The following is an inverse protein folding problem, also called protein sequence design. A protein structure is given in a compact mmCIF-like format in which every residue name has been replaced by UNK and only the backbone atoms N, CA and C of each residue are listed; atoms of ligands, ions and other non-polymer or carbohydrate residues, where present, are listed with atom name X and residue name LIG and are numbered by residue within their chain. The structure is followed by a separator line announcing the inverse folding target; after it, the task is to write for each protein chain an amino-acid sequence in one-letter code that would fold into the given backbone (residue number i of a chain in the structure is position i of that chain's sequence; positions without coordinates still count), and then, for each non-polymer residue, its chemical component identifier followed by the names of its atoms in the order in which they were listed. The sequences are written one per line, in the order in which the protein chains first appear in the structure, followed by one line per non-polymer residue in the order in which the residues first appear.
data_IF_890342368730
#
_entry.id   IF_890342368730
#
_cell.length_a   1.000
_cell.length_b   1.000
_cell.length_c   1.000
_cell.angle_alpha   90.00
_cell.angle_beta   90.00
_cell.angle_gamma   90.00
#
_symmetry.space_group_name_H-M   'P 1'
#
loop_
_entity.id
_entity.type
_entity.pdbx_description
1 polymer ?
#
# COMPACT_ATOMS: atom_id res chain seq x y z
N UNK A 1 -1.74 -22.28 17.06
CA UNK A 1 -1.44 -21.24 18.18
C UNK A 1 -0.15 -20.85 18.23
N UNK A 2 -0.02 -19.01 18.65
CA UNK A 2 1.12 -18.55 18.70
C UNK A 2 1.67 -19.24 19.85
N UNK A 3 3.40 -19.34 19.87
CA UNK A 3 4.48 -19.91 20.74
C UNK A 3 4.51 -18.61 21.62
N UNK A 4 4.39 -17.29 20.94
CA UNK A 4 4.73 -15.89 21.69
C UNK A 4 4.02 -14.66 21.62
N UNK A 5 4.34 -13.49 21.78
CA UNK A 5 3.15 -12.47 21.65
C UNK A 5 3.78 -11.85 20.02
N UNK A 6 2.42 -11.82 19.70
CA UNK A 6 1.98 -10.34 18.71
C UNK A 6 2.46 -9.43 18.94
N UNK A 7 3.77 -9.16 18.05
CA UNK A 7 4.18 -8.04 17.65
C UNK A 7 3.88 -6.97 16.24
N UNK A 8 3.34 -5.83 16.01
CA UNK A 8 3.23 -5.12 14.47
C UNK A 8 5.06 -5.07 14.56
N UNK A 9 5.64 -5.25 13.61
CA UNK A 9 6.42 -4.60 13.00
C UNK A 9 6.77 -3.66 12.14
N UNK A 10 6.03 -3.62 11.38
CA UNK A 10 5.88 -2.22 10.51
C UNK A 10 4.03 -2.02 9.70
N UNK A 11 4.08 -0.79 9.23
CA UNK A 11 3.20 0.10 8.95
C UNK A 11 2.81 0.18 7.24
N UNK A 12 1.97 0.34 6.65
CA UNK A 12 1.81 1.17 5.73
C UNK A 12 0.82 1.96 5.34
N UNK A 13 1.12 2.87 4.21
CA UNK A 13 -0.16 3.95 4.05
C UNK A 13 -0.03 3.86 2.43
N UNK A 14 -1.66 4.57 2.38
CA UNK A 14 -1.90 4.33 1.01
C UNK A 14 -1.43 5.60 0.37
N UNK A 15 -0.96 5.52 -0.89
CA UNK A 15 -0.62 6.46 -1.93
C UNK A 15 -1.55 6.39 -3.46
N UNK A 16 -1.51 7.41 -3.90
CA UNK A 16 -2.06 7.69 -5.67
C UNK A 16 -0.71 7.38 -6.58
N UNK A 17 -0.91 6.31 -7.23
CA UNK A 17 0.32 5.82 -8.18
C UNK A 17 -0.11 6.95 -9.17
N UNK A 18 0.35 7.51 -10.31
CA UNK A 18 0.06 8.36 -11.10
C UNK A 18 1.52 7.97 -12.34
N UNK A 19 0.90 8.12 -13.54
CA UNK A 19 2.22 7.92 -14.45
C UNK A 19 3.50 9.34 -13.97
N UNK A 20 4.58 8.91 -14.34
CA UNK A 20 5.67 9.63 -14.12
C UNK A 20 5.61 11.25 -14.57
N UNK A 21 5.98 12.02 -14.06
CA UNK A 21 5.43 13.58 -14.07
C UNK A 21 4.14 13.82 -14.35
N UNK A 22 3.19 13.04 -13.34
CA UNK A 22 1.77 13.40 -12.87
C UNK A 22 1.18 14.28 -13.95
N UNK A 23 1.17 13.67 -15.52
CA UNK A 23 0.23 14.75 -16.58
C UNK A 23 -0.37 15.27 -16.29
N UNK A 24 -1.75 14.73 -15.33
CA UNK A 24 -2.75 15.28 -14.81
C UNK A 24 -3.11 15.85 -14.05
N UNK A 25 -1.52 16.48 -13.34
CA UNK A 25 -1.79 17.16 -12.17
C UNK A 25 -2.61 16.76 -10.85
N UNK A 26 -3.03 15.27 -10.66
CA UNK A 26 -3.34 14.92 -9.49
C UNK A 26 -2.62 15.00 -8.01
N UNK A 27 -3.31 15.97 -7.22
CA UNK A 27 -2.58 16.19 -5.94
C UNK A 27 -3.27 15.83 -4.46
N UNK A 28 -4.09 14.53 -4.95
CA UNK A 28 -5.27 14.19 -3.69
C UNK A 28 -6.31 13.30 -4.54
N UNK A 29 -6.98 12.78 -3.13
CA UNK A 29 -8.76 11.86 -3.68
C UNK A 29 -9.48 12.52 -4.40
N UNK A 30 -9.85 13.86 -3.82
CA UNK A 30 -10.62 14.88 -4.60
C UNK A 30 -10.37 14.25 -6.47
N UNK A 31 -8.93 14.74 -7.32
CA UNK A 31 -8.89 14.84 -8.51
C UNK A 31 -9.12 13.32 -9.02
N UNK A 32 -9.37 12.39 -8.21
CA UNK A 32 -9.96 10.95 -8.88
C UNK A 32 -11.18 10.88 -9.11
N UNK A 33 -11.70 11.76 -8.86
CA UNK A 33 -13.61 11.89 -9.39
C UNK A 33 -13.61 12.61 -10.47
N UNK A 34 -12.68 13.42 -10.64
CA UNK A 34 -12.20 14.09 -12.47
C UNK A 34 -12.49 13.33 -13.04
N UNK A 35 -14.12 13.84 -14.20
CA UNK A 35 -14.55 12.72 -15.74
C UNK A 35 -13.30 12.36 -16.65
N UNK A 36 -12.06 13.07 -16.66
CA UNK A 36 -10.54 12.99 -16.99
C UNK A 36 -10.13 11.72 -16.65
N UNK A 37 -9.76 11.44 -15.94
CA UNK A 37 -9.15 10.85 -14.61
C UNK A 37 -9.54 9.17 -14.91
N UNK A 38 -8.92 8.50 -15.85
CA UNK A 38 -9.26 7.00 -15.60
C UNK A 38 -8.60 6.09 -14.66
N UNK A 39 -9.08 6.33 -13.33
CA UNK A 39 -8.83 5.85 -12.17
C UNK A 39 -8.70 3.73 -12.49
N UNK A 40 -8.04 3.02 -11.80
CA UNK A 40 -8.52 1.80 -12.08
C UNK A 40 -7.76 1.21 -9.83
N UNK A 41 -9.24 0.63 -8.93
CA UNK A 41 -8.61 0.69 -7.77
C UNK A 41 -8.16 -1.03 -7.96
N UNK A 42 -7.77 -1.63 -6.85
CA UNK A 42 -7.66 -3.01 -6.36
C UNK A 42 -9.08 -3.35 -6.42
N UNK A 43 -9.75 -4.88 -6.56
CA UNK A 43 -10.92 -5.14 -6.03
C UNK A 43 -11.30 -4.96 -4.71
N UNK A 44 -12.15 -5.32 -4.03
CA UNK A 44 -12.66 -4.71 -2.89
C UNK A 44 -12.49 -5.76 -1.42
N UNK A 45 -12.06 -7.15 -2.07
CA UNK A 45 -11.94 -8.62 -1.85
C UNK A 45 -10.18 -8.23 -1.04
N UNK A 46 -8.97 -7.43 -2.23
CA UNK A 46 -7.94 -7.15 -1.76
C UNK A 46 -7.71 -5.57 -0.95
N UNK A 47 -6.69 -5.95 0.17
CA UNK A 47 -6.78 -4.80 1.82
C UNK A 47 -6.58 -3.59 1.43
N UNK A 48 -5.80 -3.21 0.32
CA UNK A 48 -5.51 -2.10 -0.51
C UNK A 48 -6.96 -1.69 -1.08
N UNK A 49 -7.58 -2.10 -1.98
CA UNK A 49 -9.10 -1.71 -2.69
C UNK A 49 -9.63 -1.93 -1.42
N UNK A 50 -10.36 -2.43 -0.74
CA UNK A 50 -10.41 -2.28 1.00
C UNK A 50 -10.42 -0.52 1.22
N UNK A 51 -9.39 -0.55 1.47
CA UNK A 51 -9.09 0.68 2.54
C UNK A 51 -9.01 1.64 1.34
N UNK A 52 -8.34 1.93 0.49
CA UNK A 52 -8.55 2.92 -1.00
C UNK A 52 -10.10 3.29 -0.67
N UNK A 53 -10.87 2.54 -0.82
CA UNK A 53 -12.66 2.83 -0.79
C UNK A 53 -13.33 2.64 0.87
N UNK A 54 -12.50 2.78 1.60
CA UNK A 54 -12.85 3.45 2.76
C UNK A 54 -12.11 5.00 3.12
N UNK A 55 -11.00 5.27 2.43
CA UNK A 55 -10.49 6.59 2.62
C UNK A 55 -11.22 7.45 1.62
N UNK A 56 -11.73 7.26 0.76
CA UNK A 56 -12.36 7.62 -0.56
C UNK A 56 -13.59 8.11 0.26
N UNK A 57 -14.86 6.89 1.14
CA UNK A 57 -15.62 6.74 1.70
C UNK A 57 -15.97 7.96 2.56
N UNK A 58 -14.61 7.81 3.17
CA UNK A 58 -14.72 8.61 4.86
C UNK A 58 -14.64 10.55 3.93
N UNK A 59 -14.43 10.57 2.81
CA UNK A 59 -14.04 11.83 2.26
C UNK A 59 -15.11 12.34 1.86
N UNK A 60 -16.16 11.42 1.57
CA UNK A 60 -17.38 11.57 0.92
C UNK A 60 -17.32 11.95 -0.99
N UNK A 61 -16.07 11.09 -1.22
CA UNK A 61 -15.43 11.27 -2.45
C UNK A 61 -16.30 9.79 -3.14
N UNK A 62 -17.50 10.05 -4.38
CA UNK A 62 -17.75 8.93 -5.13
C UNK A 62 -16.86 9.30 -6.38
N UNK A 63 -16.10 8.03 -6.84
CA UNK A 63 -14.92 7.80 -8.31
C UNK A 63 -15.75 6.62 -8.98
N UNK A 64 -15.58 6.45 -10.29
CA UNK A 64 -15.95 5.33 -11.03
C UNK A 64 -14.84 4.58 -11.34
N UNK A 65 -13.83 3.57 -11.15
CA UNK A 65 -12.82 3.00 -11.74
C UNK A 65 -13.26 2.31 -12.49
N UNK A 66 -12.23 2.24 -14.07
CA UNK A 66 -12.64 1.89 -15.28
C UNK A 66 -12.22 0.40 -14.99
N UNK A 67 -11.90 -0.30 -13.69
CA UNK A 67 -11.12 -1.84 -14.31
C UNK A 67 -11.07 -1.66 -12.51
N UNK A 68 -11.19 -3.33 -11.90
CA UNK A 68 -11.02 -3.40 -10.69
C UNK A 68 -10.06 -4.88 -10.57
N UNK A 69 -8.94 -4.67 -10.28
CA UNK A 69 -7.50 -5.29 -10.85
C UNK A 69 -7.28 -6.64 -9.57
N UNK A 70 -6.85 -7.70 -9.27
CA UNK A 70 -6.70 -8.81 -8.30
C UNK A 70 -5.92 -8.51 -7.60
N UNK A 71 -4.65 -7.78 -7.71
CA UNK A 71 -3.83 -7.12 -6.70
C UNK A 71 -3.03 -5.68 -6.95
N UNK A 72 -2.43 -5.42 -6.12
CA UNK A 72 -1.80 -3.85 -6.29
C UNK A 72 -0.85 -3.94 -7.07
N UNK A 73 -0.31 -5.17 -7.71
CA UNK A 73 0.91 -4.92 -8.85
C UNK A 73 0.21 -4.89 -10.41
N UNK A 74 -1.06 -5.45 -10.31
CA UNK A 74 -1.88 -5.26 -11.06
C UNK A 74 -2.33 -3.73 -11.75
N UNK A 75 -3.11 -3.05 -10.62
CA UNK A 75 -3.16 -1.81 -10.30
C UNK A 75 -1.81 -1.23 -11.06
N UNK A 76 -0.67 -0.91 -10.73
CA UNK A 76 0.76 -0.45 -10.65
C UNK A 76 1.04 -0.50 -12.22
N UNK A 77 0.96 -1.85 -12.69
CA UNK A 77 1.27 -1.96 -14.00
C UNK A 77 -0.30 -1.22 -15.29
N UNK A 78 -1.36 -1.59 -14.81
CA UNK A 78 -1.91 -0.33 -15.70
C UNK A 78 -1.72 0.98 -15.64
N UNK A 79 -1.18 1.46 -14.81
CA UNK A 79 -0.96 2.88 -14.84
C UNK A 79 0.64 3.04 -15.50
N UNK A 80 1.34 2.24 -15.26
CA UNK A 80 2.56 2.15 -15.90
C UNK A 80 2.43 1.68 -17.67
N UNK A 81 2.01 0.90 -17.89
CA UNK A 81 1.44 1.07 -19.09
C UNK A 81 0.70 2.33 -19.93
N UNK A 82 0.33 3.21 -19.35
CA UNK A 82 -0.91 3.86 -19.78
C UNK A 82 -2.44 4.14 -20.08
N UNK A 83 -2.84 2.28 -19.54
CA UNK A 83 -3.96 2.07 -19.87
C UNK A 83 -4.88 2.73 -18.40
N UNK A 84 -4.11 3.54 -17.57
CA UNK A 84 -5.17 3.88 -16.59
C UNK A 84 -3.70 5.26 -16.07
N UNK A 85 -5.12 6.67 -15.98
CA UNK A 85 -4.15 7.46 -15.35
C UNK A 85 -3.47 7.55 -13.63
N UNK A 86 -4.53 6.59 -13.12
CA UNK A 86 -4.34 6.77 -11.34
C UNK A 86 -4.65 5.58 -11.20
N UNK A 87 -3.84 4.77 -9.88
CA UNK A 87 -4.41 4.24 -8.52
C UNK A 87 -4.16 4.23 -7.73
N UNK A 88 -4.74 3.50 -6.59
CA UNK A 88 -4.47 3.90 -5.24
C UNK A 88 -3.93 2.46 -4.53
N UNK A 89 -2.65 2.56 -4.53
CA UNK A 89 -1.86 1.50 -3.76
C UNK A 89 -1.18 1.41 -2.56
N UNK A 90 -0.26 1.00 -1.80
CA UNK A 90 0.41 1.03 -0.54
C UNK A 90 1.90 2.02 -1.23
N UNK A 91 2.50 3.13 -0.22
CA UNK A 91 3.36 3.58 -0.32
C UNK A 91 4.30 2.95 -1.01
N UNK A 92 4.77 2.07 -0.15
CA UNK A 92 5.91 0.76 -0.24
C UNK A 92 5.96 0.02 -1.99
N UNK A 93 4.49 -0.15 -2.41
CA UNK A 93 4.64 -0.33 -3.68
C UNK A 93 5.28 0.62 -5.13
N UNK A 94 4.59 2.05 -4.50
CA UNK A 94 5.34 3.17 -5.53
C UNK A 94 6.49 3.12 -5.59
N UNK A 95 7.27 3.16 -4.03
CA UNK A 95 8.67 3.37 -3.85
C UNK A 95 9.49 2.11 -4.48
N UNK A 96 8.99 0.94 -4.82
CA UNK A 96 9.61 -0.63 -5.74
C UNK A 96 8.99 -0.36 -7.20
N UNK A 97 7.94 -0.01 -7.25
CA UNK A 97 7.75 0.76 -8.80
C UNK A 97 8.69 1.04 -10.02
N UNK A 98 9.85 1.82 -9.42
CA UNK A 98 10.71 2.54 -10.31
C UNK A 98 10.30 3.74 -10.89
N UNK A 99 11.04 4.12 -12.02
CA UNK A 99 11.42 5.68 -12.57
C UNK A 99 9.84 5.83 -13.07
N UNK A 100 8.57 5.04 -13.69
CA UNK A 100 7.73 5.22 -14.73
C UNK A 100 6.48 5.62 -13.79
N UNK A 101 6.56 5.01 -12.66
CA UNK A 101 5.39 5.12 -11.47
C UNK A 101 5.85 7.13 -10.56
N UNK A 102 4.78 7.93 -10.51
CA UNK A 102 5.06 8.86 -9.06
C UNK A 102 3.97 8.49 -8.25
N UNK A 103 4.46 9.04 -7.15
CA UNK A 103 3.42 8.78 -5.76
C UNK A 103 2.87 10.50 -5.61
N UNK A 104 1.64 10.36 -5.03
CA UNK A 104 0.62 11.55 -4.53
C UNK A 104 0.59 11.09 -3.17
N UNK A 105 1.45 11.85 -2.37
CA UNK A 105 0.53 10.99 -0.81
C UNK A 105 -0.61 11.65 -0.66
N UNK A 106 -1.27 10.77 -0.14
CA UNK A 106 -2.59 10.92 0.67
C UNK A 106 -2.02 11.29 1.98
N UNK A 107 -3.10 12.53 2.88
CA UNK A 107 -2.95 13.33 3.75
C UNK A 107 -2.91 12.02 5.39
N UNK A 108 -2.57 12.46 6.17
CA UNK A 108 -2.84 11.32 7.50
C UNK A 108 -4.12 11.47 7.63
N UNK A 109 -4.58 12.65 7.81
CA UNK A 109 -6.14 12.04 8.10
C UNK A 109 -7.15 12.23 6.67
N UNK A 110 -6.93 11.85 5.74
CA UNK A 110 -7.36 11.25 4.66
C UNK A 110 -7.07 9.75 4.89
N UNK A 111 -6.20 9.05 5.03
CA UNK A 111 -5.45 7.76 4.84
C UNK A 111 -6.06 6.82 5.75
N UNK A 112 -6.02 5.77 5.03
CA UNK A 112 -6.18 3.94 5.98
C UNK A 112 -5.01 3.28 6.31
N UNK A 113 -4.32 3.59 7.29
CA UNK A 113 -2.94 2.72 7.77
C UNK A 113 -3.42 1.62 7.41
N UNK A 114 -2.44 0.60 7.18
CA UNK A 114 -2.12 -1.14 7.70
C UNK A 114 -1.38 -0.90 8.32
N UNK A 115 -1.40 -2.07 9.55
CA UNK A 115 -0.39 -2.98 10.35
C UNK A 115 0.11 -3.80 9.98
N UNK A 116 1.15 -3.82 10.02
CA UNK A 116 1.34 -5.85 9.80
C UNK A 116 2.10 -6.34 10.87
N UNK A 117 1.46 -7.56 11.06
CA UNK A 117 1.63 -8.20 12.94
C UNK A 117 2.68 -9.25 12.39
N UNK A 118 3.72 -9.40 13.06
CA UNK A 118 4.61 -10.64 12.84
C UNK A 118 4.66 -11.64 14.21
N UNK A 119 4.71 -12.81 14.33
CA UNK A 119 4.71 -13.70 15.83
C UNK A 119 5.63 -14.82 15.13
N UNK A 120 6.13 -16.13 16.18
CA UNK A 120 6.44 -17.19 16.03
C UNK A 120 5.07 -18.31 16.58
N UNK A 121 5.15 -19.27 15.56
CA UNK A 121 4.01 -20.50 15.62
C UNK A 121 4.40 -21.57 16.47
N UNK A 122 3.56 -21.84 17.87
CA UNK A 122 4.08 -22.74 18.51
C UNK A 122 4.18 -23.94 18.09
N UNK A 123 4.17 -24.48 17.21
CA UNK A 123 4.62 -26.16 16.42
C UNK A 123 5.03 -25.69 14.87
N UNK A 124 6.14 -24.75 14.85
CA UNK A 124 7.19 -24.49 13.95
C UNK A 124 8.27 -25.28 14.40
N UNK A 125 8.40 -26.41 13.40
CA UNK A 125 9.35 -26.98 13.14
C UNK A 125 10.80 -26.45 13.99
N UNK A 126 11.35 -25.67 13.38
CA UNK A 126 12.25 -25.25 14.20
C UNK A 126 12.32 -23.69 14.91
N UNK A 127 11.65 -23.78 15.92
CA UNK A 127 11.56 -22.32 16.85
C UNK A 127 12.35 -21.27 17.15
N UNK A 128 13.61 -21.85 17.51
CA UNK A 128 15.09 -21.08 17.78
C UNK A 128 15.06 -20.04 16.27
N UNK A 129 15.35 -20.65 15.10
CA UNK A 129 15.56 -19.68 14.07
C UNK A 129 13.90 -18.75 13.61
N UNK A 130 12.73 -19.30 13.75
CA UNK A 130 11.99 -18.54 13.95
C UNK A 130 11.81 -17.49 15.06
N UNK A 131 12.50 -17.28 16.04
CA UNK A 131 12.58 -15.99 17.15
C UNK A 131 14.22 -15.41 16.91
N UNK A 132 14.68 -15.84 16.11
CA UNK A 132 16.01 -15.07 15.40
C UNK A 132 15.44 -14.18 14.39
N UNK A 133 14.50 -14.72 13.47
CA UNK A 133 14.00 -14.07 12.19
C UNK A 133 13.13 -13.03 12.68
N UNK A 134 12.41 -13.31 14.16
CA UNK A 134 11.68 -12.25 14.14
C UNK A 134 12.38 -10.99 15.08
N UNK A 135 13.41 -11.26 15.88
CA UNK A 135 14.22 -10.87 16.61
C UNK A 135 15.29 -9.57 15.34
N UNK A 136 15.87 -10.20 14.31
CA UNK A 136 16.19 -9.42 13.40
C UNK A 136 15.26 -8.70 12.94
N UNK A 137 14.10 -9.07 12.17
CA UNK A 137 12.85 -8.01 12.03
C UNK A 137 12.56 -7.09 12.84
N UNK A 138 12.40 -6.88 13.45
CA UNK A 138 12.26 -5.90 15.14
C UNK A 138 13.41 -4.87 15.24
N UNK A 139 14.87 -5.52 15.19
CA UNK A 139 15.92 -5.13 15.18
C UNK A 139 16.41 -3.51 14.48
N UNK A 140 16.91 -2.54 14.76
CA UNK A 140 17.19 -1.13 14.20
C UNK A 140 17.56 -2.08 12.95
N UNK A 141 18.45 -2.89 12.16
CA UNK A 141 18.92 -3.07 11.29
C UNK A 141 17.78 -3.70 9.75
N UNK A 142 16.73 -4.41 10.62
CA UNK A 142 15.52 -4.62 10.39
C UNK A 142 14.47 -4.04 9.96
N UNK A 143 14.73 -2.93 10.49
CA UNK A 143 13.25 -1.36 10.82
C UNK A 143 14.17 -1.02 9.73
N UNK A 144 15.34 -0.73 9.19
CA UNK A 144 16.08 0.48 8.41
C UNK A 144 16.14 -0.47 7.00
N UNK A 145 16.11 -1.73 6.68
CA UNK A 145 15.54 -2.08 5.37
C UNK A 145 14.03 -2.32 5.17
N UNK A 146 13.40 -1.99 6.06
CA UNK A 146 11.79 -1.50 5.74
C UNK A 146 11.70 0.05 5.51
N UNK A 147 12.23 0.64 6.22
CA UNK A 147 12.19 2.44 6.02
C UNK A 147 12.43 2.52 4.60
N UNK A 148 13.66 1.67 3.65
CA UNK A 148 14.21 1.56 2.34
C UNK A 148 13.40 1.21 1.62
N UNK A 149 11.96 0.32 1.87
CA UNK A 149 11.22 0.17 0.63
C UNK A 149 10.14 0.66 1.42
N UNK A 150 10.03 1.64 1.45
CA UNK A 150 8.61 2.64 2.05
C UNK A 150 7.85 2.22 3.02
N UNK A 151 7.72 1.59 3.64
CA UNK A 151 7.46 0.94 4.91
C UNK A 151 7.35 1.57 6.22
N UNK A 152 6.34 1.83 6.83
CA UNK A 152 6.23 2.81 8.17
C UNK A 152 6.51 2.26 9.32
N UNK A 153 7.00 3.01 10.44
CA UNK A 153 7.35 2.04 11.31
C UNK A 153 6.10 1.54 12.19
N UNK A 154 5.99 0.77 13.10
CA UNK A 154 4.95 -0.20 13.71
C UNK A 154 4.36 0.70 14.49
#
# INVERSE_FOLDING_TARGET
LLAGERADFTGNVLEIAVEAGNPLDIQGLEDLARPEVTLVLAAEEVPAGQYAREALAAQEIEVNPSSLEVDVRAVLSRVELGEADAGVVYASDVATAGDQIEGVEIPPDQNVPASYPIATLAEAPNPAAGEAFVGYVLSDEGQAVLDEYGFTPP
#
